data_IF_365140347787
#
_entry.id   IF_365140347787
#
_cell.length_a   1.000
_cell.length_b   1.000
_cell.length_c   1.000
_cell.angle_alpha   90.00
_cell.angle_beta   90.00
_cell.angle_gamma   90.00
#
_symmetry.space_group_name_H-M   'P 1'
#
loop_
_entity.id
_entity.type
_entity.pdbx_description
1 polymer ?
#
# COMPACT_ATOMS: atom_id res chain seq x y z
N UNK A 1 70.73 -23.13 4.15
CA UNK A 1 70.90 -21.51 5.06
C UNK A 1 69.73 -20.59 4.18
N UNK A 2 68.50 -20.92 4.49
CA UNK A 2 67.64 -20.11 5.65
C UNK A 2 67.64 -18.93 5.85
N UNK A 3 66.50 -18.31 5.75
CA UNK A 3 66.30 -17.32 6.40
C UNK A 3 64.77 -16.48 5.73
N UNK A 4 63.97 -16.85 6.29
CA UNK A 4 62.76 -15.91 6.42
C UNK A 4 62.88 -14.57 7.14
N UNK A 5 61.94 -13.41 6.64
CA UNK A 5 61.71 -12.52 7.40
C UNK A 5 60.22 -12.24 7.69
N UNK A 6 59.95 -12.16 8.16
CA UNK A 6 58.92 -11.13 9.24
C UNK A 6 59.42 -11.15 10.47
N UNK A 7 58.96 -10.12 11.27
CA UNK A 7 57.97 -9.02 10.60
C UNK A 7 58.74 -7.73 11.78
N UNK A 8 57.57 -6.66 11.31
CA UNK A 8 57.62 -5.52 12.02
C UNK A 8 56.25 -5.23 12.35
N UNK A 9 55.63 -5.52 13.64
CA UNK A 9 54.68 -4.75 14.30
C UNK A 9 54.61 -3.35 14.29
N UNK A 10 53.54 -2.37 13.83
CA UNK A 10 53.06 -1.16 14.11
C UNK A 10 51.91 -0.94 14.71
N UNK A 11 52.12 -0.60 16.63
CA UNK A 11 50.47 -0.85 17.25
C UNK A 11 50.03 0.42 16.75
N UNK A 12 48.78 0.51 16.69
CA UNK A 12 48.03 1.55 17.24
C UNK A 12 47.78 3.09 16.99
N UNK A 13 47.55 3.01 16.30
CA UNK A 13 45.51 4.20 16.62
C UNK A 13 44.39 3.63 16.99
N UNK A 14 44.00 3.78 17.88
CA UNK A 14 42.43 3.75 17.78
C UNK A 14 41.61 5.14 18.28
N UNK A 15 40.47 5.03 17.55
CA UNK A 15 39.59 5.72 17.17
C UNK A 15 38.40 5.44 16.90
N UNK A 16 36.71 5.12 17.69
CA UNK A 16 36.19 4.84 18.58
C UNK A 16 34.89 3.82 18.05
N UNK A 17 34.75 2.68 18.13
CA UNK A 17 33.25 2.54 17.98
C UNK A 17 32.35 3.61 19.38
N UNK A 18 31.32 3.54 17.93
CA UNK A 18 30.27 3.45 19.07
C UNK A 18 29.25 4.96 19.09
N UNK A 19 28.30 5.05 17.92
CA UNK A 19 27.13 5.51 17.63
C UNK A 19 26.59 4.83 16.37
N UNK A 20 25.99 3.52 16.19
CA UNK A 20 25.75 3.47 15.15
C UNK A 20 24.03 4.09 15.29
N UNK A 21 24.18 5.20 15.05
CA UNK A 21 22.62 5.93 15.22
C UNK A 21 21.60 5.11 14.14
N UNK A 22 21.20 3.96 14.93
CA UNK A 22 20.47 3.01 13.74
C UNK A 22 18.43 3.86 13.44
N UNK A 23 18.49 5.11 13.83
CA UNK A 23 17.52 5.63 13.86
C UNK A 23 17.26 7.05 12.12
N UNK A 24 18.81 7.10 12.10
CA UNK A 24 19.01 8.29 11.24
C UNK A 24 19.14 7.73 9.51
N UNK A 25 19.12 6.33 9.44
CA UNK A 25 19.94 5.93 7.71
C UNK A 25 18.26 5.60 7.34
N UNK A 26 17.18 5.50 8.13
CA UNK A 26 15.63 4.74 7.39
C UNK A 26 15.10 6.34 6.87
N UNK A 27 14.97 6.68 8.33
CA UNK A 27 14.75 8.77 7.93
C UNK A 27 15.27 9.02 6.07
N UNK A 28 16.19 9.07 6.46
CA UNK A 28 17.31 9.77 4.81
C UNK A 28 16.49 8.77 3.81
N UNK A 29 16.79 7.79 3.96
CA UNK A 29 16.16 6.48 2.60
C UNK A 29 14.94 7.10 2.39
N UNK A 30 14.05 7.50 3.46
CA UNK A 30 12.65 7.81 2.60
C UNK A 30 12.55 9.38 2.22
N UNK A 31 13.74 9.85 2.70
CA UNK A 31 13.47 11.46 2.06
C UNK A 31 14.24 11.92 1.03
N UNK A 32 15.34 10.67 0.69
CA UNK A 32 15.78 10.34 -0.28
C UNK A 32 14.98 9.85 -1.93
N UNK A 33 13.99 8.59 -1.33
CA UNK A 33 12.76 8.53 -1.67
C UNK A 33 11.98 9.02 -2.53
N UNK A 34 11.30 10.51 -1.71
CA UNK A 34 10.61 11.20 -1.79
C UNK A 34 11.46 12.52 -2.65
N UNK A 35 12.58 12.64 -2.84
CA UNK A 35 13.19 13.69 -3.39
C UNK A 35 13.73 12.90 -5.09
N UNK A 36 13.32 11.57 -4.80
CA UNK A 36 13.35 11.33 -6.59
C UNK A 36 11.89 11.31 -6.95
N UNK A 37 10.80 11.46 -6.11
CA UNK A 37 9.90 11.70 -6.95
C UNK A 37 8.98 13.08 -7.99
N UNK A 38 8.88 12.67 -8.64
CA UNK A 38 7.92 13.96 -9.75
C UNK A 38 7.67 14.85 -9.26
N UNK A 39 7.76 15.48 -8.87
CA UNK A 39 6.32 16.59 -8.44
C UNK A 39 5.32 17.40 -8.93
N UNK A 40 5.66 17.04 -10.12
CA UNK A 40 4.14 17.72 -10.78
C UNK A 40 3.38 16.35 -11.03
N UNK A 41 4.05 15.24 -11.36
CA UNK A 41 2.91 14.27 -10.76
C UNK A 41 2.71 13.42 -9.46
N UNK A 42 3.36 13.89 -8.56
CA UNK A 42 2.53 14.01 -7.20
C UNK A 42 1.51 14.95 -7.13
N UNK A 43 1.23 16.33 -7.40
CA UNK A 43 0.44 17.17 -7.03
C UNK A 43 -0.67 16.21 -7.86
N UNK A 44 -0.26 16.12 -8.97
CA UNK A 44 -1.40 15.71 -10.06
C UNK A 44 -2.06 14.51 -9.15
N UNK A 45 -1.66 13.97 -9.01
CA UNK A 45 -2.40 12.49 -8.15
C UNK A 45 -3.46 12.51 -6.72
N UNK A 46 -2.49 13.17 -6.16
CA UNK A 46 -3.30 13.88 -4.77
C UNK A 46 -4.20 14.89 -5.20
N UNK A 47 -4.16 15.23 -6.03
CA UNK A 47 -5.80 16.10 -6.92
C UNK A 47 -6.41 15.01 -7.22
N UNK A 48 -6.60 13.84 -7.83
CA UNK A 48 -7.09 13.38 -8.41
C UNK A 48 -7.77 11.96 -7.39
N UNK A 49 -7.22 11.85 -6.23
CA UNK A 49 -7.31 11.30 -4.63
C UNK A 49 -6.74 10.10 -4.77
N UNK A 50 -5.38 10.20 -5.16
CA UNK A 50 -4.35 8.62 -5.05
C UNK A 50 -3.81 8.90 -3.76
N UNK A 51 -4.15 8.24 -2.83
CA UNK A 51 -3.37 7.82 -1.62
C UNK A 51 -1.82 7.70 -1.77
N UNK A 52 -1.29 8.23 -0.46
CA UNK A 52 0.22 8.42 -0.60
C UNK A 52 1.51 6.99 -0.62
N UNK A 53 0.58 6.00 0.08
CA UNK A 53 1.22 4.34 -0.49
C UNK A 53 1.04 4.20 -1.84
N UNK A 54 0.17 4.51 -2.65
CA UNK A 54 -0.61 4.38 -4.36
C UNK A 54 1.01 5.54 -4.93
N UNK A 55 0.62 6.62 -4.62
CA UNK A 55 1.70 7.39 -5.22
C UNK A 55 3.48 6.87 -5.38
N UNK A 56 3.56 6.98 -3.80
CA UNK A 56 5.08 5.92 -3.61
C UNK A 56 5.30 4.63 -4.78
N UNK A 57 4.30 3.66 -4.93
CA UNK A 57 4.45 2.76 -5.45
C UNK A 57 4.43 2.66 -7.08
N UNK A 58 3.74 4.00 -7.41
CA UNK A 58 3.84 4.04 -8.70
C UNK A 58 4.61 5.10 -9.17
N UNK A 59 4.96 5.81 -8.60
CA UNK A 59 6.22 7.27 -9.19
C UNK A 59 7.38 7.21 -8.66
N UNK A 60 7.63 6.10 -7.73
CA UNK A 60 9.03 6.00 -6.80
C UNK A 60 10.21 5.52 -8.09
N UNK A 61 11.10 5.56 -8.11
CA UNK A 61 12.25 5.22 -8.82
C UNK A 61 12.91 4.58 -8.16
N UNK A 62 12.59 3.88 -6.66
CA UNK A 62 13.15 3.24 -5.74
C UNK A 62 12.18 1.98 -5.67
N UNK A 63 12.57 0.41 -4.98
CA UNK A 63 11.54 -0.33 -4.99
C UNK A 63 10.65 0.10 -3.95
N UNK A 64 9.46 -0.62 -3.46
CA UNK A 64 8.57 -0.15 -2.20
C UNK A 64 9.29 -1.13 -0.94
N UNK A 65 9.34 -1.08 -0.09
CA UNK A 65 9.68 -1.53 1.04
C UNK A 65 8.38 -1.03 2.27
N UNK A 66 8.80 -1.70 2.98
CA UNK A 66 8.29 -1.81 4.36
C UNK A 66 8.35 -0.68 5.04
N UNK A 67 9.91 -0.34 5.32
CA UNK A 67 10.35 0.47 5.84
C UNK A 67 10.40 1.96 5.33
N UNK A 68 10.15 2.46 3.38
CA UNK A 68 9.52 3.42 2.78
C UNK A 68 8.31 4.05 3.35
N UNK A 69 7.55 2.47 3.23
CA UNK A 69 5.82 2.91 3.76
C UNK A 69 5.54 3.43 5.08
N UNK A 70 6.86 3.15 5.85
CA UNK A 70 6.16 3.48 7.87
C UNK A 70 6.49 4.84 7.68
N UNK A 71 7.09 6.00 6.66
CA UNK A 71 7.61 7.16 7.28
C UNK A 71 7.27 8.06 5.99
N UNK A 72 6.32 7.32 4.93
CA UNK A 72 5.83 8.26 3.80
C UNK A 72 4.36 9.53 4.26
N UNK A 73 4.00 9.00 5.08
CA UNK A 73 2.35 9.63 5.32
C UNK A 73 2.99 11.42 5.36
N UNK A 74 3.66 11.33 6.66
CA UNK A 74 3.76 12.94 7.26
C UNK A 74 5.04 13.48 6.41
N UNK A 75 6.02 12.41 5.90
CA UNK A 75 7.13 12.91 5.17
C UNK A 75 6.86 13.59 3.67
N UNK A 76 6.15 12.98 3.12
CA UNK A 76 5.84 12.97 1.64
C UNK A 76 4.80 14.97 1.88
N UNK A 77 4.23 15.44 2.53
CA UNK A 77 3.67 16.23 2.94
C UNK A 77 4.45 17.36 3.20
N UNK A 78 5.61 16.95 4.42
CA UNK A 78 6.80 17.99 4.24
C UNK A 78 7.57 18.42 3.17
N UNK A 79 8.12 17.19 2.91
CA UNK A 79 8.46 17.62 1.40
C UNK A 79 7.55 18.49 -0.16
N UNK A 80 6.29 18.58 -0.14
CA UNK A 80 5.44 18.98 -0.67
C UNK A 80 5.65 21.01 -0.32
N UNK A 81 5.53 20.95 1.42
CA UNK A 81 5.79 21.86 1.27
C UNK A 81 6.25 23.04 1.18
N UNK A 82 8.42 22.05 2.00
CA UNK A 82 9.51 22.24 1.36
C UNK A 82 10.17 23.21 -0.26
N UNK A 83 9.19 22.83 -1.04
CA UNK A 83 8.85 23.25 -2.37
C UNK A 83 8.40 24.55 -2.96
N UNK A 84 7.81 25.02 -2.65
CA UNK A 84 6.91 26.07 -3.14
C UNK A 84 6.75 27.61 -1.71
N UNK A 85 6.95 28.73 -2.27
CA UNK A 85 7.31 30.11 -0.91
C UNK A 85 5.79 30.35 -1.16
N UNK A 86 5.48 30.78 0.19
CA UNK A 86 4.00 30.78 1.04
C UNK A 86 2.97 31.22 0.36
N UNK A 87 2.39 30.16 -0.22
CA UNK A 87 0.42 30.14 -0.48
C UNK A 87 0.19 29.33 0.31
N UNK A 88 -0.88 29.74 1.33
CA UNK A 88 -1.78 29.37 2.32
C UNK A 88 -2.55 28.53 1.41
N UNK A 89 -2.94 27.33 1.29
CA UNK A 89 -4.18 26.20 0.82
C UNK A 89 -4.12 25.20 1.86
N UNK A 90 -4.93 25.34 2.84
CA UNK A 90 -5.56 24.44 4.21
C UNK A 90 -5.15 23.63 3.97
N UNK A 91 -5.17 22.28 5.10
CA UNK A 91 -5.05 21.18 5.45
C UNK A 91 -6.06 20.48 4.55
N UNK A 92 -5.68 20.34 3.33
CA UNK A 92 -5.90 18.82 2.70
C UNK A 92 -5.45 17.50 3.18
N UNK A 93 -6.46 17.33 4.64
CA UNK A 93 -6.79 16.02 4.89
C UNK A 93 -7.21 15.44 3.66
N UNK A 94 -6.22 14.88 2.89
CA UNK A 94 -6.85 14.14 1.81
C UNK A 94 -7.12 12.66 3.07
N UNK A 95 -8.24 12.46 3.15
CA UNK A 95 -9.15 12.05 4.22
C UNK A 95 -10.22 11.04 3.09
N UNK A 96 -10.37 11.15 1.84
CA UNK A 96 -11.00 10.10 1.18
C UNK A 96 -10.30 8.81 0.97
N UNK A 97 -11.60 8.09 0.58
CA UNK A 97 -10.73 6.62 0.41
C UNK A 97 -10.24 6.61 -0.86
N UNK A 98 -8.61 6.21 -0.94
CA UNK A 98 -8.01 6.19 -2.47
C UNK A 98 -8.83 5.75 -3.45
N UNK A 99 -9.00 6.44 -4.57
CA UNK A 99 -9.78 5.67 -5.89
C UNK A 99 -8.85 4.52 -6.60
N UNK A 100 -7.57 4.76 -6.39
CA UNK A 100 -7.11 3.37 -6.66
C UNK A 100 -6.93 2.40 -6.22
N UNK A 101 -6.21 1.90 -4.51
CA UNK A 101 -6.82 0.94 -3.53
C UNK A 101 -7.55 1.29 -2.52
N UNK A 102 -8.85 2.03 -3.33
CA UNK A 102 -10.25 1.57 -2.48
C UNK A 102 -10.30 1.94 -1.24
N UNK A 103 -9.04 2.35 -0.16
CA UNK A 103 -9.20 1.84 0.94
C UNK A 103 -7.86 0.86 1.75
N UNK A 104 -7.20 -0.20 0.52
CA UNK A 104 -6.82 -0.87 0.71
C UNK A 104 -5.40 -0.89 1.70
N UNK A 105 -4.59 0.23 0.64
CA UNK A 105 -3.31 0.84 1.50
C UNK A 105 -3.57 1.78 2.17
N UNK A 106 -5.10 2.04 2.81
CA UNK A 106 -5.08 2.77 3.87
C UNK A 106 -5.77 2.18 5.32
N UNK A 107 -5.67 0.79 5.13
CA UNK A 107 -6.46 -0.01 5.84
C UNK A 107 -7.49 0.72 6.49
N UNK A 108 -8.29 0.62 5.40
CA UNK A 108 -9.93 1.17 5.62
C UNK A 108 -10.30 -0.29 5.17
N UNK A 109 -11.72 -0.72 5.91
CA UNK A 109 -12.46 -1.90 5.71
C UNK A 109 -13.29 -1.84 6.30
N UNK A 110 -14.67 -2.91 6.40
CA UNK A 110 -15.86 -3.21 6.88
C UNK A 110 -15.43 -4.03 8.26
N UNK A 111 -15.79 -3.64 9.20
CA UNK A 111 -15.84 -4.61 10.47
C UNK A 111 -16.68 -5.37 10.53
N UNK A 112 -16.92 -6.25 11.86
CA UNK A 112 -18.17 -7.21 11.57
C UNK A 112 -19.42 -6.86 12.02
N UNK A 113 -19.39 -5.38 12.18
CA UNK A 113 -20.52 -4.60 12.34
C UNK A 113 -21.45 -4.16 10.87
N UNK A 114 -20.31 -4.40 10.05
CA UNK A 114 -20.12 -3.65 8.62
C UNK A 114 -20.28 -2.25 8.87
N UNK A 115 -19.50 -1.80 9.74
CA UNK A 115 -19.15 0.23 10.13
C UNK A 115 -17.97 0.03 9.00
N UNK A 116 -17.46 1.05 8.75
CA UNK A 116 -16.59 1.36 8.22
C UNK A 116 -15.56 1.55 9.32
N UNK A 117 -14.33 1.02 9.39
CA UNK A 117 -13.18 1.39 9.98
C UNK A 117 -11.88 1.43 9.63
N UNK A 118 -11.19 2.32 10.19
CA UNK A 118 -9.65 2.92 9.61
C UNK A 118 -8.74 2.13 10.78
N UNK A 119 -7.64 1.62 10.58
CA UNK A 119 -6.67 1.47 11.38
C UNK A 119 -5.61 2.51 11.16
N UNK A 120 -5.43 3.25 12.53
CA UNK A 120 -4.49 4.28 12.28
C UNK A 120 -3.32 4.10 11.55
N UNK A 121 -2.58 3.08 11.93
CA UNK A 121 -1.30 2.64 11.15
C UNK A 121 -1.30 0.62 10.84
N UNK A 122 0.05 0.62 10.20
CA UNK A 122 0.06 -0.99 9.86
C UNK A 122 0.12 -1.48 11.12
N UNK A 123 0.45 -1.67 12.43
CA UNK A 123 0.76 -2.16 13.26
C UNK A 123 -0.46 -2.32 13.99
N UNK A 124 -1.65 -1.05 14.05
CA UNK A 124 -3.14 -1.45 14.28
C UNK A 124 -3.56 -2.45 13.35
N UNK A 125 -3.24 -2.60 12.63
CA UNK A 125 -3.89 -3.71 11.37
C UNK A 125 -3.45 -4.83 11.65
N UNK A 126 -1.97 -5.06 11.90
CA UNK A 126 -1.51 -6.24 11.53
C UNK A 126 -2.07 -6.72 13.47
N UNK A 127 -1.73 -6.04 14.41
CA UNK A 127 -2.39 -6.54 15.75
C UNK A 127 -4.27 -7.19 15.68
N UNK A 128 -4.52 -6.19 15.06
CA UNK A 128 -6.05 -6.83 14.66
C UNK A 128 -6.54 -8.18 13.82
N UNK A 129 -5.27 -8.65 13.05
CA UNK A 129 -5.27 -9.70 12.08
C UNK A 129 -4.66 -10.94 13.40
N UNK A 130 -3.78 -10.02 14.08
CA UNK A 130 -3.09 -11.29 14.97
C UNK A 130 -4.33 -11.65 16.25
N UNK A 131 -4.91 -10.72 16.90
CA UNK A 131 -6.01 -10.97 17.58
C UNK A 131 -7.07 -12.08 17.36
N UNK A 132 -7.35 -11.84 15.60
CA UNK A 132 -8.24 -12.81 14.79
C UNK A 132 -7.92 -14.48 14.63
N UNK A 133 -6.30 -14.21 14.40
CA UNK A 133 -5.73 -15.63 14.00
C UNK A 133 -5.76 -16.62 15.73
N UNK A 134 -5.30 -15.67 17.03
CA UNK A 134 -4.97 -16.13 18.07
C UNK A 134 -5.84 -16.79 18.76
N UNK A 135 -7.40 -16.14 18.53
CA UNK A 135 -8.78 -16.32 19.08
C UNK A 135 -8.98 -17.48 18.78
N UNK A 136 -8.54 -18.29 17.51
CA UNK A 136 -8.82 -19.35 17.06
C UNK A 136 -8.08 -20.52 17.26
N UNK A 137 -7.12 -20.81 18.37
CA UNK A 137 -5.86 -20.95 18.81
C UNK A 137 -5.42 -22.48 18.32
N UNK A 138 -5.21 -22.14 16.98
CA UNK A 138 -4.35 -22.51 15.80
C UNK A 138 -2.83 -22.95 16.31
N UNK A 139 -2.02 -24.06 16.62
CA UNK A 139 -0.86 -24.15 17.15
C UNK A 139 -0.18 -23.97 15.25
N UNK A 140 0.57 -23.97 15.27
CA UNK A 140 1.86 -23.70 13.60
C UNK A 140 3.00 -22.81 14.19
N UNK A 141 3.90 -23.17 13.60
CA UNK A 141 5.25 -22.61 13.58
C UNK A 141 5.34 -21.51 12.18
N UNK A 142 4.63 -21.68 11.62
CA UNK A 142 4.67 -20.86 10.31
C UNK A 142 3.36 -20.80 9.13
N UNK A 143 3.35 -19.70 9.03
CA UNK A 143 2.17 -19.49 7.79
C UNK A 143 2.56 -19.22 6.64
N UNK A 144 1.20 -19.07 5.70
CA UNK A 144 0.95 -18.46 4.11
C UNK A 144 0.22 -17.05 4.33
N UNK A 145 0.80 -16.27 3.95
CA UNK A 145 0.18 -14.98 3.73
C UNK A 145 -0.38 -14.88 1.82
N UNK A 146 -2.08 -14.84 2.39
CA UNK A 146 -2.47 -15.04 0.75
C UNK A 146 -3.54 -13.43 0.87
N UNK A 147 -3.59 -12.47 -0.29
CA UNK A 147 -4.21 -11.24 -0.72
C UNK A 147 -5.08 -11.43 -1.97
N UNK A 148 -6.44 -11.41 -1.81
CA UNK A 148 -7.28 -11.28 -2.63
C UNK A 148 -7.85 -9.82 -2.73
N UNK A 149 -7.85 -9.12 -3.77
CA UNK A 149 -8.03 -7.82 -4.35
C UNK A 149 -9.23 -8.08 -5.75
N UNK A 150 -10.19 -6.67 -5.50
CA UNK A 150 -11.29 -6.70 -6.29
C UNK A 150 -10.16 -6.47 -7.59
N UNK A 151 -11.18 -6.93 -9.18
CA UNK A 151 -10.52 -6.80 -10.29
C UNK A 151 -10.39 -5.29 -10.69
N UNK A 152 -11.18 -4.28 -9.82
CA UNK A 152 -11.43 -2.35 -10.01
C UNK A 152 -10.43 -2.12 -9.96
N UNK A 153 -9.87 -2.59 -8.88
CA UNK A 153 -8.33 -2.30 -8.48
C UNK A 153 -6.95 -2.24 -9.44
N UNK A 154 -7.10 -3.32 -10.25
CA UNK A 154 -6.15 -3.21 -11.69
C UNK A 154 -6.70 -2.59 -12.42
N UNK A 155 -8.23 -2.20 -12.88
CA UNK A 155 -9.07 -1.02 -13.86
C UNK A 155 -8.54 0.28 -13.01
N UNK A 156 -8.54 0.83 -11.89
CA UNK A 156 -8.14 1.89 -11.53
C UNK A 156 -6.20 1.99 -11.90
N UNK A 157 -5.91 1.34 -10.88
CA UNK A 157 -4.33 1.18 -11.47
C UNK A 157 -4.19 1.01 -13.71
N UNK A 158 -4.74 0.49 -13.78
CA UNK A 158 -4.64 0.69 -15.35
C UNK A 158 -4.73 2.13 -15.87
N UNK A 159 -5.98 2.04 -15.44
CA UNK A 159 -5.94 3.71 -15.95
C UNK A 159 -5.98 4.89 -15.67
N UNK A 160 -5.18 4.49 -14.66
CA UNK A 160 -4.47 5.84 -13.80
C UNK A 160 -2.71 5.34 -14.71
N UNK A 161 -2.30 4.59 -14.72
CA UNK A 161 -0.87 4.36 -15.36
C UNK A 161 -1.06 4.89 -16.83
N UNK A 162 -2.24 5.03 -17.81
CA UNK A 162 -2.43 5.51 -18.75
C UNK A 162 -2.79 6.93 -19.15
N UNK A 163 -3.40 7.02 -17.61
CA UNK A 163 -3.51 9.03 -17.86
C UNK A 163 -1.67 9.27 -17.41
N UNK A 164 -0.81 9.05 -16.97
CA UNK A 164 0.35 9.33 -16.10
C UNK A 164 0.98 8.83 -17.49
N UNK A 165 1.02 7.89 -18.08
CA UNK A 165 1.58 7.77 -19.66
C UNK A 165 1.17 9.24 -20.94
N UNK A 166 0.23 9.77 -20.73
CA UNK A 166 -0.07 10.73 -21.71
C UNK A 166 0.31 11.96 -21.07
N UNK A 167 0.21 12.01 -20.17
CA UNK A 167 0.90 13.40 -19.20
C UNK A 167 2.48 13.38 -19.51
N UNK A 168 2.93 12.09 -18.68
CA UNK A 168 4.39 12.52 -18.64
C UNK A 168 5.07 11.11 -19.28
N UNK A 169 5.02 11.15 -20.35
CA UNK A 169 5.52 9.76 -21.34
C UNK A 169 6.66 9.44 -21.45
N UNK A 170 7.70 10.97 -21.80
CA UNK A 170 9.13 10.64 -21.87
C UNK A 170 10.20 10.95 -19.93
N UNK A 171 9.10 10.11 -19.14
CA UNK A 171 9.47 9.92 -17.76
C UNK A 171 10.40 8.60 -17.30
N UNK A 172 11.79 8.60 -16.92
CA UNK A 172 12.17 7.37 -16.90
C UNK A 172 11.34 6.01 -16.04
N UNK A 173 10.49 6.86 -14.52
CA UNK A 173 9.98 6.36 -13.77
C UNK A 173 8.58 5.33 -14.01
N UNK A 174 8.30 5.82 -15.09
CA UNK A 174 7.13 5.39 -16.01
C UNK A 174 7.20 4.08 -16.76
N UNK A 175 8.37 3.87 -16.82
CA UNK A 175 9.21 2.21 -17.91
C UNK A 175 9.02 1.42 -16.55
N UNK A 176 9.73 1.34 -14.93
CA UNK A 176 9.96 0.77 -14.13
C UNK A 176 8.56 0.13 -14.05
N UNK A 177 8.61 -1.57 -13.72
CA UNK A 177 7.53 -2.53 -13.22
C UNK A 177 6.78 -1.83 -11.63
N UNK A 178 5.27 -1.72 -12.09
CA UNK A 178 4.82 -1.56 -10.39
C UNK A 178 4.34 -2.36 -9.81
N UNK A 179 4.39 -2.49 -8.52
CA UNK A 179 4.39 -3.35 -7.72
C UNK A 179 2.68 -2.95 -7.57
N UNK A 180 1.52 -4.00 -7.47
CA UNK A 180 0.61 -3.86 -7.62
C UNK A 180 -0.20 -3.67 -6.25
N UNK A 181 -0.90 -3.45 -5.41
CA UNK A 181 -1.89 -3.21 -4.49
C UNK A 181 -1.77 -4.36 -3.39
N UNK A 182 -2.28 -5.32 -4.54
CA UNK A 182 -1.58 -6.79 -3.29
C UNK A 182 -0.26 -7.17 -2.75
N UNK A 183 0.49 -6.69 -3.82
CA UNK A 183 1.64 -7.28 -3.50
C UNK A 183 2.61 -5.92 -2.37
N UNK A 184 2.13 -4.85 -2.69
CA UNK A 184 2.29 -4.00 -1.91
C UNK A 184 1.67 -3.78 -0.50
N UNK A 185 0.24 -4.67 0.34
CA UNK A 185 0.31 -4.70 1.27
C UNK A 185 0.91 -5.91 1.62
N UNK A 186 1.13 -7.20 1.09
CA UNK A 186 1.68 -8.03 1.52
C UNK A 186 3.08 -7.53 2.02
N UNK A 187 3.76 -6.45 1.56
CA UNK A 187 5.30 -5.64 1.96
C UNK A 187 4.44 -4.94 3.06
N UNK A 188 3.55 -4.45 3.62
CA UNK A 188 3.53 -3.96 5.04
C UNK A 188 3.21 -4.71 6.05
N UNK A 189 2.82 -5.60 5.55
CA UNK A 189 2.26 -6.59 6.95
C UNK A 189 3.34 -7.45 7.11
N UNK A 190 3.77 -8.52 5.89
CA UNK A 190 4.59 -9.29 6.20
C UNK A 190 5.31 -9.87 7.36
N UNK A 191 6.40 -8.68 7.65
CA UNK A 191 7.29 -8.67 8.99
C UNK A 191 6.90 -8.51 9.82
N UNK A 192 5.94 -7.45 10.05
CA UNK A 192 5.23 -7.06 11.10
C UNK A 192 3.94 -8.62 11.66
N UNK A 193 3.48 -8.72 11.10
CA UNK A 193 3.11 -10.59 11.04
C UNK A 193 3.79 -11.37 11.69
N UNK A 194 4.74 -11.64 10.74
CA UNK A 194 5.87 -12.75 11.03
C UNK A 194 6.84 -12.15 12.96
N UNK A 195 6.95 -10.98 12.88
CA UNK A 195 7.28 -10.62 14.56
C UNK A 195 5.97 -10.91 15.57
N UNK A 196 4.61 -10.66 15.44
CA UNK A 196 3.66 -10.22 16.21
C UNK A 196 3.06 -11.87 16.26
N UNK A 197 3.30 -12.44 14.86
CA UNK A 197 2.78 -14.12 15.72
C UNK A 197 3.73 -14.94 16.06
N UNK A 198 4.98 -14.39 15.79
CA UNK A 198 6.28 -15.57 16.41
C UNK A 198 6.46 -16.73 15.82
N UNK A 199 5.93 -16.54 14.15
CA UNK A 199 5.88 -16.88 13.04
C UNK A 199 6.97 -17.02 11.83
N UNK A 200 7.03 -18.47 11.59
CA UNK A 200 7.82 -17.57 9.82
C UNK A 200 6.86 -17.74 9.11
N UNK A 201 7.44 -17.35 7.63
CA UNK A 201 6.43 -16.76 6.46
C UNK A 201 6.88 -18.09 5.10
N UNK A 202 6.24 -18.93 5.06
CA UNK A 202 6.68 -20.33 3.87
C UNK A 202 5.43 -20.32 3.52
N UNK A 203 5.47 -21.78 2.51
CA UNK A 203 4.29 -22.14 2.11
C UNK A 203 4.20 -23.59 2.65
N UNK A 204 3.43 -22.75 4.01
CA UNK A 204 2.80 -23.53 5.34
C UNK A 204 1.44 -24.39 5.09
N UNK A 205 0.82 -24.90 5.80
CA UNK A 205 -0.20 -25.64 5.80
C UNK A 205 -1.34 -24.69 6.19
N UNK A 206 -1.53 -23.90 7.10
CA UNK A 206 -1.78 -22.74 7.82
C UNK A 206 -1.76 -21.52 7.32
N UNK A 207 -3.00 -20.63 6.33
CA UNK A 207 -3.00 -19.53 5.69
C UNK A 207 -3.77 -18.59 6.28
N UNK A 208 -3.05 -17.36 6.42
CA UNK A 208 -4.24 -16.47 6.89
C UNK A 208 -4.03 -15.66 5.35
N UNK A 209 -5.67 -15.39 4.88
CA UNK A 209 -5.99 -15.37 4.04
C UNK A 209 -7.07 -13.84 4.01
N UNK A 210 -6.57 -12.63 3.03
CA UNK A 210 -7.39 -11.61 3.35
C UNK A 210 -8.01 -11.48 2.21
N UNK A 211 -9.40 -11.41 1.86
CA UNK A 211 -9.88 -11.21 0.83
C UNK A 211 -10.44 -10.19 0.70
N UNK A 212 -10.46 -9.19 0.08
CA UNK A 212 -10.97 -7.67 -0.42
C UNK A 212 -12.18 -8.12 -1.21
N UNK A 213 -13.42 -7.35 -1.37
CA UNK A 213 -14.77 -7.82 -2.21
C UNK A 213 -15.19 -6.09 -2.01
N UNK A 214 -16.20 -6.27 -3.26
CA UNK A 214 -17.11 -5.40 -3.80
C UNK A 214 -18.48 -5.13 -2.89
N UNK A 215 -18.93 -4.21 -2.39
CA UNK A 215 -20.36 -4.03 -1.73
C UNK A 215 -21.36 -4.78 -2.16
N UNK A 216 -21.01 -4.76 -3.88
CA UNK A 216 -22.27 -5.16 -4.53
C UNK A 216 -21.72 -7.02 -5.31
N UNK A 217 -20.57 -7.01 -4.52
CA UNK A 217 -20.42 -8.70 -5.01
C UNK A 217 -20.74 -9.72 -3.88
N UNK A 218 -20.90 -9.52 -2.79
CA UNK A 218 -21.95 -10.69 -1.96
C UNK A 218 -23.30 -10.36 -2.35
N UNK A 219 -23.88 -9.67 -2.99
CA UNK A 219 -25.47 -9.89 -2.73
C UNK A 219 -25.73 -10.65 -4.58
N UNK A 220 -24.27 -11.09 -5.23
CA UNK A 220 -24.40 -11.75 -6.26
C UNK A 220 -24.45 -13.72 -5.72
N UNK A 221 -23.29 -13.89 -4.87
CA UNK A 221 -23.53 -15.05 -4.07
C UNK A 221 -24.71 -15.92 -3.63
N UNK A 222 -25.79 -15.34 -3.37
CA UNK A 222 -26.52 -15.72 -2.89
C UNK A 222 -27.71 -15.86 -3.73
N UNK A 223 -27.91 -15.51 -4.92
CA UNK A 223 -29.17 -16.01 -5.79
C UNK A 223 -28.82 -16.77 -7.35
N UNK A 224 -28.85 -18.33 -6.81
CA UNK A 224 -28.82 -19.39 -8.06
C UNK A 224 -30.09 -19.42 -8.14
N UNK A 225 -31.40 -18.89 -8.68
CA UNK A 225 -32.36 -19.24 -8.65
C UNK A 225 -33.21 -18.60 -9.39
N UNK A 226 -33.33 -18.44 -10.20
CA UNK A 226 -34.79 -18.83 -11.49
C UNK A 226 -34.33 -17.55 -12.72
N UNK A 227 -34.42 -18.76 -13.80
CA UNK A 227 -34.84 -18.28 -15.18
C UNK A 227 -35.65 -16.65 -15.24
N UNK A 228 -35.13 -16.08 -16.09
CA UNK A 228 -36.22 -15.13 -18.01
C UNK A 228 -35.71 -14.77 -18.37
N UNK A 229 -35.39 -15.01 -19.28
CA UNK A 229 -35.12 -14.00 -20.88
C UNK A 229 -36.05 -12.89 -21.16
N UNK A 230 -35.70 -11.86 -21.18
CA UNK A 230 -36.94 -11.08 -22.30
C UNK A 230 -36.47 -9.73 -22.54
N UNK A 231 -35.64 -9.64 -23.59
CA UNK A 231 -34.78 -8.74 -24.68
C UNK A 231 -36.24 -7.57 -24.88
N UNK A 232 -35.95 -6.15 -24.89
CA UNK A 232 -36.42 -5.00 -25.66
C UNK A 232 -35.45 -4.04 -26.04
N UNK A 233 -36.24 -3.44 -27.01
CA UNK A 233 -35.00 -2.31 -27.29
C UNK A 233 -36.24 -1.10 -27.32
N UNK A 234 -35.30 0.56 -27.67
CA UNK A 234 -34.51 1.07 -28.18
C UNK A 234 -34.89 2.46 -27.74
N UNK A 235 -34.05 2.81 -27.95
CA UNK A 235 -33.53 4.86 -28.27
C UNK A 235 -34.18 6.19 -28.02
N UNK A 236 -32.44 7.07 -27.81
CA UNK A 236 -32.65 8.54 -28.26
C UNK A 236 -33.13 9.36 -26.80
N UNK A 237 -32.24 10.71 -26.47
CA UNK A 237 -30.83 11.03 -26.77
C UNK A 237 -30.66 12.53 -25.99
N UNK A 238 -29.66 12.67 -25.66
CA UNK A 238 -29.10 14.05 -25.09
C UNK A 238 -29.40 14.75 -24.04
N UNK A 239 -28.09 15.44 -23.56
CA UNK A 239 -27.82 16.40 -22.41
C UNK A 239 -28.03 16.84 -21.49
N UNK A 240 -26.27 16.49 -21.43
CA UNK A 240 -25.66 17.30 -19.69
C UNK A 240 -26.35 17.97 -18.81
N UNK A 241 -25.60 17.09 -18.14
CA UNK A 241 -24.89 17.78 -17.06
C UNK A 241 -24.98 18.05 -15.52
N UNK A 242 -25.54 17.38 -14.08
CA UNK A 242 -24.80 17.60 -13.13
C UNK A 242 -24.79 16.61 -12.22
N UNK A 243 -23.64 15.36 -12.35
CA UNK A 243 -23.08 14.55 -11.54
C UNK A 243 -23.26 15.14 -10.25
N UNK A 244 -23.50 15.37 -9.05
CA UNK A 244 -23.57 15.31 -7.70
C UNK A 244 -24.02 13.91 -7.44
N UNK A 245 -23.14 13.50 -6.39
CA UNK A 245 -22.78 11.85 -5.58
C UNK A 245 -22.35 11.50 -6.38
N UNK A 246 -20.80 11.03 -6.01
CA UNK A 246 -20.13 9.98 -5.88
C UNK A 246 -20.14 8.96 -4.88
N UNK A 247 -21.72 8.14 -4.40
CA UNK A 247 -21.46 7.35 -4.14
C UNK A 247 -20.50 6.22 -3.36
N UNK A 248 -19.60 6.22 -2.36
CA UNK A 248 -18.37 5.67 -2.41
C UNK A 248 -18.86 4.48 -1.97
N UNK A 249 -18.29 3.63 -3.01
CA UNK A 249 -18.51 1.83 -2.77
C UNK A 249 -17.78 1.32 -2.12
N UNK A 250 -18.07 0.67 -0.84
CA UNK A 250 -17.18 -0.19 0.30
C UNK A 250 -16.90 -1.23 -0.07
N UNK A 251 -15.25 -1.53 0.59
CA UNK A 251 -14.57 -2.19 0.37
C UNK A 251 -14.87 -3.21 1.54
N UNK A 252 -15.29 -4.52 1.43
CA UNK A 252 -14.98 -5.62 2.45
C UNK A 252 -14.19 -6.34 2.86
N UNK A 253 -13.30 -6.60 4.06
CA UNK A 253 -12.40 -7.71 4.27
C UNK A 253 -13.22 -9.08 5.19
N UNK A 254 -13.17 -10.19 4.54
CA UNK A 254 -13.22 -11.15 4.97
C UNK A 254 -12.00 -11.86 4.91
N UNK A 255 -11.51 -12.39 6.57
CA UNK A 255 -10.85 -13.32 7.06
C UNK A 255 -11.61 -14.29 6.78
N UNK A 256 -10.73 -15.13 5.80
CA UNK A 256 -10.84 -16.75 6.05
C UNK A 256 -9.93 -16.91 6.65
N UNK A 257 -10.07 -18.08 7.89
CA UNK A 257 -9.28 -19.03 8.23
C UNK A 257 -9.36 -20.28 7.94
N UNK A 258 -8.75 -21.03 7.06
CA UNK A 258 -9.26 -22.32 6.56
C UNK A 258 -7.70 -23.39 7.12
#
# INVERSE_FOLDING_TARGET
>A
MSGEKEPVAVESAGLPNGLVSHGNSKTRRVYETARSLHTGAVKDLLSLGVCERCIFRLVSVEAFDSDISSVLTSTLRSWLKSGDDETSSSESSCSGICIVCLGILQFVFSDVKKELVKSDSSSDYVARITDLVKQDRHEFDSFGLEVSVPSTIMENERALLSYLKGKYSTEVWLQRDKISVKDALKVLLLDQLKASLGAESDSSSFHIRLTYSKASDEAQGASETTHESKRRKTDAENGSNCISENSFEKVYVCMFNT
#
